data_IF_789963350788
#
_entry.id   IF_789963350788
#
_cell.length_a   1.000
_cell.length_b   1.000
_cell.length_c   1.000
_cell.angle_alpha   90.00
_cell.angle_beta   90.00
_cell.angle_gamma   90.00
#
_symmetry.space_group_name_H-M   'P 1'
#
loop_
_entity.id
_entity.type
_entity.pdbx_description
1 polymer ?
#
# COMPACT_ATOMS: atom_id res chain seq x y z
N UNK A 1 -49.05 34.35 -17.91
CA UNK A 1 -48.92 33.52 -17.23
C UNK A 1 -47.81 33.13 -16.77
N UNK A 2 -46.85 33.26 -15.99
CA UNK A 2 -45.31 32.78 -16.04
C UNK A 2 -45.09 31.33 -15.97
N UNK A 3 -44.19 30.94 -17.05
CA UNK A 3 -43.40 29.29 -16.72
C UNK A 3 -42.47 29.67 -15.53
N UNK A 4 -42.53 29.28 -14.38
CA UNK A 4 -41.50 29.23 -13.67
C UNK A 4 -40.33 28.27 -13.96
N UNK A 5 -39.08 28.82 -14.55
CA UNK A 5 -38.25 27.81 -15.14
C UNK A 5 -37.60 26.84 -13.85
N UNK A 6 -37.61 25.74 -14.47
CA UNK A 6 -36.86 24.67 -13.52
C UNK A 6 -35.85 24.76 -13.28
N UNK A 7 -34.92 25.44 -13.59
CA UNK A 7 -33.80 26.26 -12.94
C UNK A 7 -34.26 27.14 -11.63
N UNK A 8 -34.89 27.65 -11.91
CA UNK A 8 -35.35 28.94 -10.41
C UNK A 8 -35.92 28.09 -9.51
N UNK A 9 -36.44 26.55 -9.43
CA UNK A 9 -37.13 25.94 -8.87
C UNK A 9 -35.91 25.17 -7.92
N UNK A 10 -34.70 24.56 -8.91
CA UNK A 10 -33.67 24.03 -8.81
C UNK A 10 -32.94 24.96 -7.78
N UNK A 11 -32.87 26.36 -7.81
CA UNK A 11 -32.40 27.53 -7.24
C UNK A 11 -32.49 27.70 -5.80
N UNK A 12 -33.98 27.70 -6.06
CA UNK A 12 -34.65 27.79 -4.85
C UNK A 12 -34.42 26.69 -3.76
N UNK A 13 -34.41 25.75 -3.78
CA UNK A 13 -34.61 24.31 -3.68
C UNK A 13 -32.90 23.82 -3.42
N UNK A 14 -31.92 24.61 -3.80
CA UNK A 14 -30.42 24.56 -3.52
C UNK A 14 -30.12 25.65 -2.65
N UNK A 15 -30.74 26.59 -2.78
CA UNK A 15 -30.46 27.83 -2.01
C UNK A 15 -31.45 27.87 -0.51
N UNK A 16 -32.03 27.23 -0.29
CA UNK A 16 -33.28 26.55 1.00
C UNK A 16 -31.94 26.89 1.91
N UNK A 17 -32.06 27.62 3.02
CA UNK A 17 -31.65 27.39 4.26
C UNK A 17 -31.30 26.06 4.86
N UNK A 18 -32.19 25.36 5.06
CA UNK A 18 -32.25 23.95 5.76
C UNK A 18 -31.60 23.19 5.13
N UNK A 19 -31.32 23.57 3.64
CA UNK A 19 -30.98 22.29 2.49
C UNK A 19 -29.52 22.50 2.39
N UNK A 20 -28.63 23.80 3.28
CA UNK A 20 -27.66 23.68 3.08
C UNK A 20 -26.63 24.02 4.09
N UNK A 21 -27.83 23.60 5.14
CA UNK A 21 -27.24 23.70 6.82
C UNK A 21 -27.18 21.83 6.67
N UNK A 22 -27.87 20.92 6.33
CA UNK A 22 -27.95 19.58 6.12
C UNK A 22 -26.73 19.27 5.22
N UNK A 23 -26.65 20.25 4.32
CA UNK A 23 -25.84 19.29 3.26
C UNK A 23 -24.09 19.61 3.74
N UNK A 24 -23.95 20.82 4.32
CA UNK A 24 -22.81 21.26 5.32
C UNK A 24 -22.29 20.29 6.55
N UNK A 25 -23.42 19.92 6.94
CA UNK A 25 -23.29 19.12 8.35
C UNK A 25 -22.68 18.06 8.20
N UNK A 26 -23.48 17.46 7.35
CA UNK A 26 -22.63 15.71 6.38
C UNK A 26 -21.64 16.36 5.75
N UNK A 27 -21.02 17.28 4.73
CA UNK A 27 -19.66 17.58 4.33
C UNK A 27 -18.91 17.20 5.42
N UNK A 28 -19.23 18.08 6.56
CA UNK A 28 -18.45 18.33 7.79
C UNK A 28 -18.41 17.05 8.64
N UNK A 29 -19.05 16.40 8.46
CA UNK A 29 -18.52 14.68 9.40
C UNK A 29 -18.18 14.03 8.42
N UNK A 30 -18.35 13.91 6.98
CA UNK A 30 -17.59 13.52 6.43
C UNK A 30 -16.04 13.44 6.23
N UNK A 31 -15.91 14.70 5.77
CA UNK A 31 -14.60 15.29 5.87
C UNK A 31 -13.76 14.72 7.28
N UNK A 32 -14.62 15.35 8.33
CA UNK A 32 -13.96 14.61 10.12
C UNK A 32 -13.53 13.20 9.76
N UNK A 33 -14.38 12.68 9.84
CA UNK A 33 -14.12 10.59 9.64
C UNK A 33 -13.11 9.84 8.61
N UNK A 34 -12.70 11.14 7.58
CA UNK A 34 -11.76 10.80 6.51
C UNK A 34 -10.42 11.39 7.18
N UNK A 35 -10.48 12.43 7.63
CA UNK A 35 -9.47 13.08 8.49
C UNK A 35 -9.02 12.09 9.83
N UNK A 36 -9.45 11.53 10.98
CA UNK A 36 -9.58 10.76 11.88
C UNK A 36 -9.07 9.28 11.28
N UNK A 37 -10.13 8.91 10.33
CA UNK A 37 -9.61 7.72 10.00
C UNK A 37 -8.04 7.89 9.49
N UNK A 38 -7.57 8.55 8.46
CA UNK A 38 -6.26 8.59 7.93
C UNK A 38 -5.33 9.18 9.07
N UNK A 39 -5.44 9.55 10.27
CA UNK A 39 -4.79 9.88 11.25
C UNK A 39 -4.24 8.23 12.62
N UNK A 40 -5.62 7.65 11.87
CA UNK A 40 -5.69 6.18 12.69
C UNK A 40 -4.58 5.12 12.15
N UNK A 41 -4.55 5.35 10.48
CA UNK A 41 -3.53 4.45 9.63
C UNK A 41 -2.54 4.65 9.69
N UNK A 42 -2.24 6.04 10.43
CA UNK A 42 0.27 6.06 9.82
C UNK A 42 0.36 5.76 11.21
N UNK A 43 0.11 4.19 12.09
CA UNK A 43 0.62 3.90 13.00
C UNK A 43 1.78 2.52 12.51
N UNK A 44 2.71 2.56 12.71
CA UNK A 44 2.93 1.62 12.71
C UNK A 44 2.52 0.11 13.08
N UNK A 45 2.50 -1.01 12.28
CA UNK A 45 1.60 -2.15 12.29
C UNK A 45 2.02 -2.70 13.43
N UNK A 46 1.95 -3.84 13.77
CA UNK A 46 2.17 -4.66 14.91
C UNK A 46 1.64 -5.99 14.73
N UNK A 47 2.65 -6.70 14.55
CA UNK A 47 2.30 -8.23 13.86
C UNK A 47 2.85 -9.26 15.47
N UNK A 48 2.12 -10.12 15.29
CA UNK A 48 2.19 -11.31 16.43
C UNK A 48 3.18 -12.28 15.91
N UNK A 49 2.22 -13.43 15.16
CA UNK A 49 3.34 -14.36 14.33
C UNK A 49 2.97 -14.51 13.13
N UNK A 50 3.97 -14.08 12.00
CA UNK A 50 3.79 -14.28 10.16
C UNK A 50 4.01 -15.09 10.03
N UNK A 51 3.13 -16.00 9.27
CA UNK A 51 2.70 -17.23 8.21
C UNK A 51 2.67 -16.81 6.71
N UNK A 52 4.31 -16.52 6.61
CA UNK A 52 4.32 -16.62 5.21
C UNK A 52 5.25 -17.08 4.25
N UNK A 53 5.00 -16.90 2.93
CA UNK A 53 5.80 -17.55 1.69
C UNK A 53 7.45 -16.96 1.76
N UNK A 54 7.05 -15.94 1.71
CA UNK A 54 8.01 -14.30 1.51
C UNK A 54 7.92 -13.39 2.23
N UNK A 55 8.70 -12.50 2.69
CA UNK A 55 8.76 -11.79 3.17
C UNK A 55 9.82 -10.99 2.65
N UNK A 56 9.43 -9.29 2.65
CA UNK A 56 10.26 -8.83 1.38
C UNK A 56 10.57 -6.88 2.68
N UNK A 57 11.58 -6.66 3.24
CA UNK A 57 12.15 -5.39 3.66
C UNK A 57 12.49 -4.58 2.61
N UNK A 58 11.63 -3.07 2.49
CA UNK A 58 12.22 -2.54 1.24
C UNK A 58 12.00 -1.28 2.08
N UNK A 59 12.90 -0.33 0.96
CA UNK A 59 13.15 1.05 1.38
C UNK A 59 11.95 2.39 1.03
N UNK A 60 11.76 3.57 1.61
CA UNK A 60 10.76 4.20 1.01
C UNK A 60 10.71 4.06 -0.57
N UNK A 61 11.78 3.98 -1.29
CA UNK A 61 11.73 4.55 -2.83
C UNK A 61 11.39 2.73 -3.63
N UNK A 62 11.04 1.76 -2.50
CA UNK A 62 10.86 0.09 -3.28
C UNK A 62 11.77 -0.48 -3.26
N UNK A 63 13.68 0.09 -3.20
CA UNK A 63 14.40 -1.13 -2.77
C UNK A 63 13.85 -1.88 -2.10
N UNK A 64 14.47 -3.47 -2.64
CA UNK A 64 14.59 -4.54 -1.44
C UNK A 64 15.45 -5.05 -0.86
N UNK A 65 15.79 -4.69 0.73
CA UNK A 65 17.10 -4.58 1.36
C UNK A 65 17.43 -5.99 2.22
N UNK A 66 16.02 -6.36 2.54
CA UNK A 66 16.26 -8.08 3.15
C UNK A 66 14.75 -9.13 2.07
N UNK A 67 15.41 -9.86 1.82
CA UNK A 67 14.12 -11.38 1.65
C UNK A 67 14.08 -12.33 2.17
N UNK A 68 13.44 -12.76 2.81
CA UNK A 68 13.42 -14.16 3.60
C UNK A 68 12.36 -14.78 3.14
N UNK A 69 12.79 -15.90 2.55
CA UNK A 69 11.30 -16.75 1.34
C UNK A 69 11.50 -18.21 2.27
N UNK A 70 10.85 -18.96 1.54
CA UNK A 70 10.97 -20.53 1.84
C UNK A 70 11.54 -21.15 0.16
N UNK A 71 11.55 -22.22 -0.03
CA UNK A 71 11.73 -22.79 -0.85
C UNK A 71 11.01 -22.67 -2.57
N UNK A 72 9.67 -22.53 -2.30
CA UNK A 72 9.05 -22.54 -3.42
C UNK A 72 8.82 -21.15 -3.84
N UNK A 73 9.30 -19.95 -3.13
CA UNK A 73 9.30 -18.47 -3.23
C UNK A 73 10.82 -17.98 -3.30
N UNK A 74 11.67 -18.56 -3.17
CA UNK A 74 13.05 -18.09 -3.18
C UNK A 74 13.19 -17.19 -4.60
N UNK A 75 13.67 -16.05 -4.42
CA UNK A 75 14.00 -15.36 -5.05
C UNK A 75 14.81 -15.53 -6.54
N UNK A 76 14.93 -15.16 -7.75
CA UNK A 76 16.64 -14.69 -9.01
C UNK A 76 16.78 -14.37 -7.55
N UNK A 77 18.06 -14.18 -8.88
CA UNK A 77 19.25 -12.62 -8.30
C UNK A 77 19.02 -11.53 -8.40
N UNK A 78 19.64 -10.81 -7.73
CA UNK A 78 19.19 -8.76 -7.38
C UNK A 78 20.28 -8.26 -8.14
N UNK A 79 20.03 -7.28 -9.42
CA UNK A 79 20.76 -6.46 -9.89
C UNK A 79 20.23 -5.26 -9.81
N UNK A 80 20.28 -4.26 -9.62
CA UNK A 80 19.95 -2.90 -10.03
C UNK A 80 18.76 -2.61 -9.42
N UNK A 81 18.24 -2.99 -8.52
CA UNK A 81 16.79 -3.44 -7.92
C UNK A 81 15.69 -4.55 -8.86
N UNK A 82 15.92 -5.04 -9.92
CA UNK A 82 15.81 -6.06 -10.55
C UNK A 82 16.19 -7.77 -10.57
N UNK A 83 14.84 -8.47 -10.33
CA UNK A 83 15.50 -9.93 -10.15
C UNK A 83 15.28 -10.08 -11.47
N UNK A 84 16.12 -11.24 -11.26
CA UNK A 84 17.06 -11.74 -12.38
C UNK A 84 16.82 -13.16 -12.39
N UNK A 85 15.84 -13.96 -13.19
CA UNK A 85 16.22 -15.76 -12.39
C UNK A 85 17.40 -16.30 -12.53
N UNK A 86 17.37 -16.98 -11.47
CA UNK A 86 18.48 -17.95 -11.20
C UNK A 86 18.31 -19.26 -11.29
N UNK A 87 18.34 -20.39 -12.09
CA UNK A 87 18.22 -21.79 -12.17
C UNK A 87 18.20 -22.90 -11.19
N UNK A 88 19.82 -22.00 -10.69
CA UNK A 88 20.46 -23.00 -10.10
C UNK A 88 19.97 -23.06 -8.77
N UNK A 89 18.74 -22.06 -8.53
CA UNK A 89 18.69 -21.61 -7.26
C UNK A 89 16.71 -22.30 -6.67
N UNK A 90 16.20 -23.35 -7.52
CA UNK A 90 15.01 -23.24 -7.53
C UNK A 90 14.75 -24.56 -6.00
N UNK A 91 15.93 -24.96 -5.31
CA UNK A 91 15.68 -25.48 -4.34
C UNK A 91 16.24 -25.02 -3.13
N UNK A 92 16.79 -23.67 -3.05
CA UNK A 92 17.30 -22.89 -2.11
C UNK A 92 15.82 -22.46 -1.23
N UNK A 93 16.48 -21.95 -0.20
CA UNK A 93 15.22 -21.33 0.68
C UNK A 93 16.37 -20.20 1.69
N UNK A 94 15.87 -19.30 2.89
CA UNK A 94 16.75 -18.73 3.49
C UNK A 94 16.36 -16.96 2.93
N UNK A 95 17.69 -16.47 3.01
CA UNK A 95 17.60 -14.74 3.52
C UNK A 95 18.67 -14.03 2.52
N UNK A 96 18.14 -13.30 1.99
CA UNK A 96 19.33 -12.61 0.71
C UNK A 96 19.28 -10.89 1.39
N UNK A 97 20.42 -10.57 1.33
CA UNK A 97 20.68 -8.92 1.61
C UNK A 97 20.77 -8.28 0.45
N UNK A 98 20.63 -6.89 -0.04
CA UNK A 98 20.86 -6.22 -1.32
C UNK A 98 21.56 -4.57 -0.75
N UNK A 99 22.59 -4.47 -1.38
CA UNK A 99 23.36 -2.86 -1.62
C UNK A 99 22.27 -2.19 -1.40
N UNK A 100 22.69 -0.62 -1.28
CA UNK A 100 21.89 0.45 -1.96
C UNK A 100 21.55 0.53 -2.73
N UNK A 101 22.01 0.23 -3.63
CA UNK A 101 21.46 0.28 -5.34
C UNK A 101 20.90 -1.04 -5.92
N UNK A 102 20.43 -1.87 -4.71
CA UNK A 102 19.49 -2.92 -4.85
C UNK A 102 20.10 -4.25 -5.43
N UNK A 103 21.76 -4.63 -5.69
CA UNK A 103 22.17 -5.24 -5.75
C UNK A 103 22.14 -6.22 -4.83
N UNK A 104 21.98 -7.62 -5.00
CA UNK A 104 22.64 -9.18 -4.17
C UNK A 104 23.92 -9.06 -3.54
N UNK A 105 24.17 -8.66 -2.59
CA UNK A 105 25.59 -8.75 -1.80
C UNK A 105 26.06 -10.29 -1.03
N UNK A 106 24.78 -11.62 -1.23
CA UNK A 106 24.98 -12.31 -0.78
C UNK A 106 23.77 -12.32 -0.04
N UNK A 107 23.64 -14.02 1.32
CA UNK A 107 22.67 -14.41 1.95
C UNK A 107 23.15 -15.67 2.43
N UNK A 108 21.97 -15.74 3.54
CA UNK A 108 21.96 -17.11 4.61
C UNK A 108 21.08 -18.01 3.61
N UNK A 109 21.60 -19.09 2.73
CA UNK A 109 21.36 -20.12 1.89
C UNK A 109 20.92 -21.28 2.42
N UNK A 110 20.01 -22.20 2.50
CA UNK A 110 19.71 -23.41 2.91
C UNK A 110 19.81 -24.41 1.76
N UNK A 111 20.06 -25.73 1.32
CA UNK A 111 19.25 -26.84 0.45
C UNK A 111 19.98 -25.83 -0.66
N UNK A 112 20.45 -24.83 -1.05
CA UNK A 112 21.25 -24.65 -2.27
C UNK A 112 22.14 -26.32 -2.45
N UNK A 113 22.01 -27.37 -3.07
CA UNK A 113 23.04 -28.55 -3.37
C UNK A 113 22.95 -28.83 -5.03
#
# INVERSE_FOLDING_TARGET
MPLISVRDVLMKALSNPRFLAIYSGVLTLVFAVTVLCGFAAMRDPKFGIITARRINIVEPDGTVRLTISNRADFPGGWIHKKESPRPDRRDAAGMLFMSEEGTEQGGLIWGAS
#
